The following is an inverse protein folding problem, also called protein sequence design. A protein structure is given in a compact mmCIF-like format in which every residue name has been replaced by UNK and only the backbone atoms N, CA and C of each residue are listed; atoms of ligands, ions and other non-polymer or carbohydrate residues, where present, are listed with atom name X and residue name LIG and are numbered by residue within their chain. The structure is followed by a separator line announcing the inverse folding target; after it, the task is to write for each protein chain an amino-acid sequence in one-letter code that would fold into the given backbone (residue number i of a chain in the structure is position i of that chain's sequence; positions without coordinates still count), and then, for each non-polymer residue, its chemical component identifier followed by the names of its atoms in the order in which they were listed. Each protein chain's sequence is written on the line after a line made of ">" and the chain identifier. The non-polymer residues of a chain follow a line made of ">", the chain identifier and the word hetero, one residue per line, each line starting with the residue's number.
data_IF_365526391530
#
_entry.id   IF_365526391530
#
_cell.length_a   1.000
_cell.length_b   1.000
_cell.length_c   1.000
_cell.angle_alpha   90.00
_cell.angle_beta   90.00
_cell.angle_gamma   90.00
#
_symmetry.space_group_name_H-M   'P 1'
#
loop_
_entity.id
_entity.type
_entity.pdbx_description
1 polymer ?
#
# COMPACT_ATOMS: atom_id res chain seq x y z
N UNK A 1 -4.67 -5.17 5.77
CA UNK A 1 -5.00 -4.28 6.51
C UNK A 1 -5.51 -4.90 7.87
N UNK A 2 -6.98 -5.89 7.18
CA UNK A 2 -8.00 -5.99 8.26
C UNK A 2 -7.56 -7.49 9.36
N UNK A 3 -6.26 -7.85 8.93
CA UNK A 3 -6.11 -9.05 9.32
C UNK A 3 -4.99 -8.81 10.65
N UNK A 4 -4.77 -7.58 11.08
CA UNK A 4 -4.36 -6.90 12.52
C UNK A 4 -5.63 -7.37 13.29
N UNK A 5 -6.86 -6.72 13.22
CA UNK A 5 -7.92 -7.37 14.35
C UNK A 5 -7.84 -8.36 14.92
N UNK A 6 -7.87 -9.49 13.82
CA UNK A 6 -7.55 -10.95 14.59
C UNK A 6 -6.74 -11.29 15.41
N UNK A 7 -4.99 -10.69 14.81
CA UNK A 7 -4.35 -11.18 16.29
C UNK A 7 -4.41 -10.25 17.20
N UNK A 8 -5.04 -8.85 17.15
CA UNK A 8 -5.32 -8.39 18.40
C UNK A 8 -6.18 -8.93 19.53
N UNK A 9 -6.82 -9.54 18.52
CA UNK A 9 -8.34 -10.40 19.29
C UNK A 9 -7.99 -11.59 20.01
N UNK A 10 -7.20 -12.15 19.03
CA UNK A 10 -6.28 -13.40 19.65
C UNK A 10 -5.25 -13.52 20.94
N UNK A 11 -4.63 -11.90 20.78
CA UNK A 11 -3.88 -11.48 21.77
C UNK A 11 -4.65 -11.36 22.92
N UNK A 12 -5.67 -10.27 22.85
CA UNK A 12 -6.81 -10.15 23.92
C UNK A 12 -7.94 -11.43 24.91
N UNK A 13 -8.05 -12.60 23.97
CA UNK A 13 -9.01 -13.02 24.36
C UNK A 13 -7.94 -14.81 24.35
N UNK A 14 -7.08 -15.16 24.02
CA UNK A 14 -6.29 -16.33 23.90
C UNK A 14 -6.84 -17.11 22.62
N UNK A 15 -7.80 -16.57 21.71
CA UNK A 15 -8.91 -17.63 20.90
C UNK A 15 -7.74 -17.51 19.44
N UNK A 16 -6.44 -18.75 19.54
CA UNK A 16 -5.85 -18.95 18.11
C UNK A 16 -6.15 -19.05 17.22
N UNK A 17 -7.64 -19.53 16.90
CA UNK A 17 -8.17 -19.59 15.67
C UNK A 17 -8.44 -18.55 14.81
N UNK A 18 -8.64 -17.41 15.53
CA UNK A 18 -8.13 -15.94 14.60
C UNK A 18 -6.95 -15.52 14.16
N UNK A 19 -5.82 -15.51 14.84
CA UNK A 19 -4.80 -15.92 14.29
C UNK A 19 -4.38 -17.22 13.31
N UNK A 20 -5.06 -18.19 13.43
CA UNK A 20 -5.41 -19.21 12.39
C UNK A 20 -5.68 -18.65 11.42
N UNK A 21 -6.90 -17.98 11.10
CA UNK A 21 -7.75 -17.30 10.06
C UNK A 21 -7.23 -16.31 9.01
N UNK A 22 -6.03 -15.35 10.46
CA UNK A 22 -5.09 -14.37 9.78
C UNK A 22 -4.35 -14.73 8.98
N UNK A 23 -3.44 -15.88 9.09
CA UNK A 23 -2.33 -16.85 8.85
C UNK A 23 -2.66 -16.93 7.18
N UNK A 24 -3.72 -17.81 7.49
CA UNK A 24 -4.52 -18.91 6.23
C UNK A 24 -4.84 -17.70 5.16
N UNK A 25 -5.67 -16.54 5.41
CA UNK A 25 -5.81 -15.55 4.63
C UNK A 25 -4.40 -14.89 4.13
N UNK A 26 -3.73 -14.67 4.70
CA UNK A 26 -2.12 -13.95 4.20
C UNK A 26 -1.55 -14.73 3.34
N UNK A 27 -1.43 -16.00 3.74
CA UNK A 27 -0.67 -17.65 2.88
C UNK A 27 -1.57 -17.03 1.30
N UNK A 28 -2.90 -17.51 1.08
CA UNK A 28 -3.95 -17.25 0.24
C UNK A 28 -3.69 -16.05 -0.77
N UNK A 29 -3.62 -14.93 0.20
CA UNK A 29 -3.14 -13.83 -0.41
C UNK A 29 -1.83 -13.81 -1.47
N UNK A 30 -1.05 -14.01 -0.50
CA UNK A 30 0.22 -13.97 -1.36
C UNK A 30 0.52 -14.82 -2.38
N UNK A 31 -0.43 -16.51 -2.37
CA UNK A 31 -0.23 -17.39 -3.62
C UNK A 31 -1.04 -16.54 -5.25
N UNK A 32 -2.13 -15.80 -4.69
CA UNK A 32 -2.88 -15.11 -5.69
C UNK A 32 -3.26 -14.08 -5.94
N UNK A 33 -3.21 -13.00 -5.37
CA UNK A 33 -3.47 -11.56 -5.59
C UNK A 33 -1.88 -10.85 -5.99
N UNK A 34 -0.64 -11.78 -6.01
CA UNK A 34 0.60 -10.84 -5.80
C UNK A 34 0.97 -11.60 -7.52
N UNK A 35 1.77 -10.75 -8.10
CA UNK A 35 2.22 -11.28 -9.45
C UNK A 35 4.03 -11.69 -9.35
N UNK A 36 3.78 -12.33 -10.03
CA UNK A 36 5.68 -12.62 -10.83
C UNK A 36 6.23 -11.38 -10.48
N UNK A 37 6.32 -10.41 -11.41
CA UNK A 37 6.84 -8.91 -11.11
C UNK A 37 6.80 -8.21 -9.74
N UNK A 38 5.81 -8.58 -8.47
CA UNK A 38 5.48 -8.28 -7.88
C UNK A 38 4.81 -6.91 -7.48
N UNK A 39 3.73 -7.32 -8.65
CA UNK A 39 2.59 -6.17 -8.67
C UNK A 39 1.42 -7.30 -8.35
N UNK A 40 0.37 -6.31 -8.07
CA UNK A 40 -0.85 -7.23 -7.10
C UNK A 40 -2.15 -6.71 -8.69
N UNK A 41 -2.91 -7.90 -8.36
CA UNK A 41 -4.81 -7.76 -8.37
C UNK A 41 -4.86 -6.99 -7.45
N UNK A 42 -6.08 -6.49 -7.85
CA UNK A 42 -7.00 -5.88 -6.93
C UNK A 42 -8.15 -7.29 -6.46
N UNK A 43 -8.75 -7.75 -6.94
CA UNK A 43 -9.72 -8.29 -6.73
C UNK A 43 -9.33 -10.31 -7.10
N UNK A 44 -9.84 -11.09 -6.32
CA UNK A 44 -9.33 -12.52 -6.81
C UNK A 44 -10.64 -12.94 -5.81
N UNK A 45 -11.25 -13.84 -6.97
CA UNK A 45 -12.65 -14.77 -6.94
C UNK A 45 -12.60 -16.19 -6.53
N UNK A 46 -12.59 -16.51 -5.91
CA UNK A 46 -12.70 -18.41 -5.32
C UNK A 46 -14.44 -18.92 -5.66
N UNK A 47 -14.16 -20.05 -5.86
CA UNK A 47 -15.22 -21.07 -5.60
C UNK A 47 -15.20 -20.92 -3.96
N UNK A 48 -17.04 -20.88 -3.39
CA UNK A 48 -16.95 -21.06 -2.28
C UNK A 48 -16.71 -22.47 -1.99
N UNK A 49 -16.80 -23.64 -2.12
CA UNK A 49 -17.03 -25.04 -2.11
C UNK A 49 -15.23 -25.69 -1.92
N UNK A 50 -14.89 -25.43 -3.19
CA UNK A 50 -13.07 -26.08 -3.36
C UNK A 50 -12.08 -24.82 -3.31
N UNK A 51 -12.61 -23.68 -3.20
CA UNK A 51 -11.42 -22.21 -3.03
C UNK A 51 -10.28 -22.27 -4.49
N UNK A 52 -10.73 -22.74 -5.03
CA UNK A 52 -10.23 -22.71 -6.69
C UNK A 52 -10.38 -21.18 -7.00
N UNK A 53 -9.15 -21.00 -7.40
CA UNK A 53 -9.55 -19.25 -8.08
C UNK A 53 -10.47 -19.62 -9.06
N UNK A 54 -11.14 -18.72 -9.99
CA UNK A 54 -12.19 -18.54 -10.75
C UNK A 54 -12.01 -17.36 -12.07
N UNK A 55 -11.14 -16.17 -11.22
CA UNK A 55 -11.24 -14.95 -11.70
C UNK A 55 -10.16 -13.83 -10.92
N UNK A 56 -9.43 -12.76 -11.82
CA UNK A 56 -8.82 -12.03 -11.45
C UNK A 56 -9.28 -10.85 -11.63
N UNK A 57 -9.61 -9.64 -11.17
CA UNK A 57 -10.39 -8.25 -11.64
C UNK A 57 -9.68 -7.20 -11.16
N UNK A 58 -10.18 -5.89 -11.31
CA UNK A 58 -10.26 -4.77 -10.40
C UNK A 58 -11.49 -4.02 -10.46
N UNK A 59 -11.68 -3.60 -9.36
CA UNK A 59 -13.04 -2.92 -8.89
C UNK A 59 -12.90 -1.31 -9.05
N UNK A 60 -11.19 -0.99 -9.42
CA UNK A 60 -11.17 0.60 -9.14
C UNK A 60 -9.81 0.59 -9.73
N UNK A 61 -9.14 -0.16 -10.20
CA UNK A 61 -7.91 0.16 -11.28
C UNK A 61 -7.99 0.28 -12.75
N UNK A 62 -7.02 0.57 -13.19
CA UNK A 62 -7.71 0.54 -14.81
C UNK A 62 -7.93 -0.59 -15.77
N UNK A 63 -7.13 -1.70 -15.38
CA UNK A 63 -7.67 -2.67 -16.29
C UNK A 63 -7.47 -3.90 -15.05
N UNK A 64 -8.31 -4.87 -15.36
CA UNK A 64 -7.40 -6.61 -14.51
C UNK A 64 -6.19 -6.71 -14.53
N UNK A 65 -5.57 -6.14 -15.29
CA UNK A 65 -3.93 -6.91 -15.98
C UNK A 65 -3.23 -5.29 -15.01
N UNK A 66 -3.74 -4.69 -14.83
CA UNK A 66 -3.18 -3.31 -13.74
C UNK A 66 -2.53 -2.95 -12.96
N UNK A 67 -2.10 -2.20 -12.19
CA UNK A 67 -1.38 -1.93 -10.98
C UNK A 67 -2.18 -0.90 -10.49
N UNK A 68 -3.34 -1.16 -9.77
CA UNK A 68 -3.99 0.20 -8.77
C UNK A 68 -2.53 0.64 -7.43
N UNK A 69 -2.72 1.42 -7.48
CA UNK A 69 -1.49 2.16 -6.86
C UNK A 69 -1.67 1.59 -5.73
N UNK A 70 -3.03 1.69 -4.85
CA UNK A 70 -3.80 1.72 -3.32
C UNK A 70 -3.43 0.18 -3.02
N UNK A 71 -4.04 -0.36 -3.93
CA UNK A 71 -4.19 -1.68 -3.72
C UNK A 71 -2.45 -2.56 -3.99
N UNK A 72 -1.70 -1.61 -4.48
CA UNK A 72 0.01 -2.30 -4.18
C UNK A 72 0.21 -1.83 -2.87
N UNK A 73 0.03 -0.30 -2.44
CA UNK A 73 0.36 0.06 -1.19
C UNK A 73 -0.07 -0.85 -0.13
N UNK A 74 -1.73 -0.93 -0.38
CA UNK A 74 -2.21 -2.17 0.70
C UNK A 74 -1.35 -3.37 1.05
N UNK A 75 -0.63 -4.09 -0.11
CA UNK A 75 0.17 -5.00 -0.20
C UNK A 75 1.46 -4.75 1.13
N UNK A 76 1.99 -3.26 0.66
CA UNK A 76 3.42 -3.76 1.12
C UNK A 76 3.50 -3.34 3.27
N UNK A 77 2.05 -2.64 2.88
CA UNK A 77 2.27 -1.94 4.77
C UNK A 77 0.90 -3.40 5.22
N UNK A 78 0.09 -4.56 4.36
CA UNK A 78 -0.04 -5.64 5.10
C UNK A 78 0.95 -6.52 5.31
N UNK A 79 1.80 -6.88 4.41
CA UNK A 79 2.73 -7.79 4.52
C UNK A 79 4.06 -7.04 5.40
N UNK A 80 4.57 -6.39 5.31
CA UNK A 80 5.42 -5.93 6.46
C UNK A 80 4.78 -5.96 7.93
N UNK A 81 3.49 -5.78 8.25
CA UNK A 81 2.87 -5.91 9.42
C UNK A 81 2.45 -7.37 9.39
N UNK A 82 2.26 -8.09 9.04
CA UNK A 82 2.27 -9.89 9.15
C UNK A 82 3.33 -10.47 9.15
N UNK A 83 4.37 -9.45 8.89
CA UNK A 83 5.86 -10.46 9.26
C UNK A 83 6.27 -9.40 10.54
N UNK A 84 5.32 -8.52 11.23
CA UNK A 84 6.04 -8.00 12.46
C UNK A 84 5.21 -8.87 13.50
N UNK A 85 3.83 -9.21 13.26
CA UNK A 85 3.15 -10.25 13.91
C UNK A 85 3.42 -11.58 14.21
N UNK A 86 4.59 -12.09 12.63
CA UNK A 86 4.30 -13.98 12.72
C UNK A 86 5.61 -13.90 12.88
N UNK A 87 6.48 -13.00 12.04
CA UNK A 87 7.91 -13.55 12.40
C UNK A 87 8.22 -14.00 11.33
N UNK A 88 7.39 -14.90 10.20
CA UNK A 88 7.42 -15.49 8.87
C UNK A 88 8.21 -14.82 7.25
N UNK A 89 9.29 -15.02 7.54
CA UNK A 89 10.16 -14.63 6.45
C UNK A 89 9.56 -14.40 5.00
N UNK A 90 8.57 -15.48 4.68
CA UNK A 90 7.73 -14.96 3.64
C UNK A 90 6.87 -14.05 3.35
N UNK A 91 6.62 -13.58 4.48
CA UNK A 91 5.92 -12.27 4.37
C UNK A 91 6.85 -11.14 4.29
N UNK A 92 8.21 -11.54 4.60
CA UNK A 92 8.97 -10.20 4.51
C UNK A 92 9.50 -9.86 3.19
N UNK A 93 10.07 -10.98 2.51
CA UNK A 93 10.42 -11.07 1.10
C UNK A 93 9.10 -10.64 0.27
N UNK A 94 7.57 -10.97 0.33
CA UNK A 94 6.76 -10.32 0.28
C UNK A 94 6.57 -9.20 -0.15
N UNK A 95 6.47 -8.33 1.00
CA UNK A 95 6.25 -7.16 1.23
C UNK A 95 7.44 -6.22 0.59
N UNK A 96 9.00 -6.80 0.86
CA UNK A 96 10.04 -6.09 -0.25
C UNK A 96 9.77 -6.18 -1.64
N UNK A 97 8.65 -7.05 -2.56
CA UNK A 97 8.93 -7.79 -3.62
C UNK A 97 8.17 -6.06 -3.86
N UNK A 98 7.04 -6.44 -3.19
CA UNK A 98 5.48 -5.30 -3.20
C UNK A 98 6.23 -4.16 -3.72
N UNK A 99 7.35 -3.54 -2.42
CA UNK A 99 7.77 -2.23 -2.04
C UNK A 99 8.84 -1.80 -3.47
N UNK A 100 9.54 -2.89 -3.70
CA UNK A 100 10.58 -2.57 -5.06
C UNK A 100 9.61 -2.78 -6.41
N UNK A 101 8.79 -3.12 -6.43
CA UNK A 101 8.01 -3.01 -7.27
C UNK A 101 7.24 -1.76 -7.35
N UNK A 102 6.70 -1.16 -6.51
CA UNK A 102 6.08 0.01 -6.25
C UNK A 102 6.96 1.46 -6.82
N UNK A 103 8.26 1.28 -6.05
CA UNK A 103 9.46 2.29 -6.14
C UNK A 103 10.03 2.34 -8.02
N UNK A 104 10.11 0.68 -8.12
CA UNK A 104 10.98 1.06 -9.58
C UNK A 104 9.64 1.76 -10.50
N UNK A 105 8.55 1.44 -10.76
CA UNK A 105 7.31 2.15 -11.43
C UNK A 105 7.10 3.30 -11.14
N UNK A 106 7.48 3.89 -10.29
CA UNK A 106 7.46 5.30 -10.09
C UNK A 106 7.79 6.46 -11.44
N UNK A 107 6.58 7.17 -11.44
CA UNK A 107 6.95 8.00 -12.94
C UNK A 107 8.40 9.00 -12.27
N UNK A 108 8.77 9.78 -13.27
CA UNK A 108 9.97 10.56 -13.20
C UNK A 108 9.37 11.97 -12.82
N UNK A 109 8.67 12.33 -12.32
CA UNK A 109 8.13 12.98 -11.44
C UNK A 109 8.27 13.04 -10.12
N UNK A 110 8.00 11.49 -10.03
CA UNK A 110 8.30 10.40 -8.04
C UNK A 110 6.78 10.45 -7.38
N UNK A 111 5.83 11.10 -8.52
CA UNK A 111 4.60 11.30 -7.93
C UNK A 111 3.94 10.16 -8.22
N UNK A 112 3.26 9.45 -7.00
CA UNK A 112 2.22 8.36 -7.01
C UNK A 112 1.10 8.42 -7.80
N UNK A 113 1.01 7.61 -8.65
CA UNK A 113 -0.50 7.69 -9.62
C UNK A 113 -1.64 6.61 -9.41
N UNK A 114 -2.82 7.43 -9.62
CA UNK A 114 -3.76 6.36 -8.85
C UNK A 114 -3.88 4.52 -9.60
N UNK A 115 -3.03 4.53 -10.88
CA UNK A 115 -2.65 3.11 -11.36
C UNK A 115 -1.10 3.18 -12.25
N UNK A 116 -0.51 2.36 -12.20
CA UNK A 116 0.88 2.09 -12.48
C UNK A 116 1.38 2.06 -14.21
N UNK A 117 -0.30 1.52 -14.39
CA UNK A 117 -0.63 1.10 -16.28
C UNK A 117 -1.30 1.42 -16.96
N UNK A 118 -1.81 2.65 -15.98
CA UNK A 118 -2.95 3.45 -16.97
C UNK A 118 -2.16 4.24 -18.15
N UNK A 119 -2.80 4.40 -19.48
CA UNK A 119 -2.04 4.73 -20.38
C UNK A 119 -1.95 5.80 -20.59
N UNK A 120 -0.70 6.55 -21.00
CA UNK A 120 -1.38 8.34 -20.83
C UNK A 120 -1.84 9.09 -21.65
N UNK A 121 -2.03 8.14 -22.94
CA UNK A 121 -2.80 8.74 -23.93
C UNK A 121 -4.40 8.37 -23.81
N UNK A 122 -4.95 7.82 -22.77
CA UNK A 122 -6.25 7.91 -22.27
C UNK A 122 -6.96 9.71 -21.95
N UNK A 123 -7.78 9.96 -22.84
CA UNK A 123 -8.54 11.14 -22.03
C UNK A 123 -8.40 11.60 -20.67
N UNK A 124 -8.76 10.78 -20.22
CA UNK A 124 -9.13 10.71 -18.72
C UNK A 124 -8.09 11.13 -17.81
N UNK A 125 -6.74 10.68 -18.70
CA UNK A 125 -5.23 10.72 -17.53
C UNK A 125 -4.99 12.07 -17.89
N UNK A 126 -5.69 13.04 -18.91
CA UNK A 126 -5.37 14.39 -18.80
C UNK A 126 -3.60 14.93 -19.34
N UNK A 127 -2.92 13.50 -19.71
CA UNK A 127 -1.45 13.41 -20.29
C UNK A 127 -0.43 13.16 -19.18
N UNK A 128 -1.02 13.27 -18.19
CA UNK A 128 -0.55 12.90 -17.08
C UNK A 128 -0.69 10.97 -16.50
N UNK A 129 -0.71 10.60 -15.51
CA UNK A 129 -1.48 9.56 -14.25
C UNK A 129 -1.84 10.52 -13.48
N UNK A 130 -3.01 11.08 -13.16
CA UNK A 130 -3.55 11.63 -11.87
C UNK A 130 -2.87 10.67 -10.65
N UNK A 131 -2.64 11.92 -9.61
CA UNK A 131 -1.85 11.64 -8.64
C UNK A 131 -3.07 10.53 -7.57
N UNK A 132 -2.62 9.66 -6.68
CA UNK A 132 -3.15 8.89 -5.39
C UNK A 132 -2.13 9.33 -4.13
N UNK A 133 -2.96 10.61 -3.41
CA UNK A 133 -1.95 11.21 -2.25
C UNK A 133 -2.06 9.95 -1.37
N UNK A 134 -3.42 9.34 -1.26
CA UNK A 134 -3.81 7.70 -0.30
C UNK A 134 -2.23 6.72 -0.70
N UNK A 135 -2.57 6.73 -1.86
CA UNK A 135 -1.66 5.54 -2.02
C UNK A 135 -0.14 5.66 -1.36
N UNK A 136 0.30 6.98 -1.63
CA UNK A 136 1.58 7.61 -1.34
C UNK A 136 1.87 7.83 -0.21
N UNK A 137 1.02 7.78 0.80
CA UNK A 137 1.18 7.85 2.94
C UNK A 137 0.75 6.44 2.88
N UNK A 138 0.28 5.29 2.29
CA UNK A 138 0.03 4.28 3.13
C UNK A 138 1.65 3.25 2.18
N UNK A 139 2.16 3.75 1.16
CA UNK A 139 3.13 3.23 1.08
C UNK A 139 4.40 3.56 1.81
N UNK A 140 4.36 5.02 1.51
CA UNK A 140 5.37 5.29 2.24
C UNK A 140 5.41 4.70 4.09
N UNK A 141 4.40 4.55 5.05
CA UNK A 141 4.12 3.90 6.09
C UNK A 141 4.46 2.70 5.94
N UNK A 142 4.26 1.71 5.21
CA UNK A 142 4.53 0.13 4.51
C UNK A 142 6.04 0.25 4.52
N UNK A 143 6.99 1.37 3.93
CA UNK A 143 8.48 1.22 3.77
C UNK A 143 9.09 1.45 5.17
N UNK A 144 8.80 2.78 6.27
CA UNK A 144 9.17 2.52 7.21
C UNK A 144 8.97 1.59 8.28
N UNK A 145 7.29 0.49 8.09
CA UNK A 145 7.32 -0.27 8.84
C UNK A 145 8.46 -1.68 8.51
N UNK A 146 8.63 -1.50 6.69
CA UNK A 146 9.64 -2.84 6.55
C UNK A 146 10.75 -2.09 6.86
N UNK A 147 11.40 -0.83 7.11
CA UNK A 147 12.99 -0.31 7.46
C UNK A 147 13.28 -0.99 9.07
N UNK A 148 11.90 -0.57 10.14
CA UNK A 148 12.03 -1.51 11.36
C UNK A 148 12.25 -2.72 11.42
N UNK A 149 11.64 -3.30 10.35
CA UNK A 149 11.89 -4.70 10.25
C UNK A 149 13.23 -5.35 9.95
N UNK A 150 14.40 -4.98 9.18
CA UNK A 150 15.35 -4.87 8.97
C UNK A 150 16.56 -5.31 9.13
N UNK A 151 17.23 -6.22 8.95
CA UNK A 151 18.49 -6.59 9.75
C UNK A 151 19.77 -6.39 9.06
N UNK A 152 19.51 -5.63 7.64
CA UNK A 152 20.64 -5.41 6.84
C UNK A 152 20.32 -3.80 6.70
N UNK A 153 21.86 -3.31 7.28
CA UNK A 153 20.93 -1.47 7.61
C UNK A 153 20.92 -0.54 6.15
N UNK A 154 21.83 -1.21 4.98
CA UNK A 154 22.11 -0.24 3.90
C UNK A 154 20.63 -0.88 2.99
N UNK A 155 19.53 -1.67 3.47
CA UNK A 155 17.99 -2.10 2.92
C UNK A 155 17.44 -0.91 3.60
N UNK A 156 17.51 -1.50 5.31
CA UNK A 156 17.11 -0.58 5.90
C UNK A 156 16.83 1.24 5.42
N UNK A 157 18.24 1.35 5.79
CA UNK A 157 17.96 2.89 5.02
C UNK A 157 17.50 3.22 3.72
N UNK A 158 17.42 2.07 2.56
CA UNK A 158 16.57 2.19 1.44
C UNK A 158 15.40 2.70 1.32
N UNK A 159 14.98 1.96 2.50
CA UNK A 159 13.47 1.93 2.41
C UNK A 159 13.09 3.29 3.11
N UNK A 160 13.91 3.57 4.24
CA UNK A 160 13.29 4.87 4.69
C UNK A 160 13.60 5.86 3.26
N UNK A 161 14.92 6.04 3.19
CA UNK A 161 14.64 6.66 1.86
C UNK A 161 13.69 7.24 1.02
N UNK A 162 12.91 6.04 0.93
CA UNK A 162 12.24 5.41 -0.49
C UNK A 162 10.83 6.31 0.51
N UNK A 163 10.45 5.86 1.35
CA UNK A 163 9.53 6.57 2.11
C UNK A 163 9.60 8.33 2.20
N UNK A 164 10.36 8.74 2.72
CA UNK A 164 11.03 10.10 2.77
C UNK A 164 10.47 10.74 1.42
N UNK A 165 11.06 10.29 0.86
CA UNK A 165 10.43 10.81 -0.71
C UNK A 165 8.96 10.81 -1.34
N UNK A 166 8.74 9.65 -1.05
CA UNK A 166 7.21 9.29 -1.28
C UNK A 166 6.57 11.12 -0.35
N UNK A 167 6.97 10.94 0.96
CA UNK A 167 5.93 11.99 1.59
C UNK A 167 6.38 13.41 1.32
N UNK A 168 7.81 13.72 1.29
CA UNK A 168 8.09 15.31 0.45
C UNK A 168 6.96 15.29 -0.63
N UNK A 169 7.24 14.81 -2.25
CA UNK A 169 6.68 14.39 -3.40
C UNK A 169 5.22 14.75 -3.16
N UNK A 170 4.46 14.26 -2.28
CA UNK A 170 3.61 14.13 -2.01
C UNK A 170 2.39 15.43 -1.03
N UNK A 171 3.65 15.53 -0.17
CA UNK A 171 3.28 16.90 0.25
C UNK A 171 2.99 17.98 -0.18
N UNK A 172 4.23 18.32 -0.98
CA UNK A 172 4.74 19.48 -2.07
C UNK A 172 3.37 19.71 -3.18
N UNK A 173 2.99 18.12 -3.70
CA UNK A 173 2.01 18.03 -4.28
C UNK A 173 0.51 18.62 -3.96
N UNK A 174 0.12 18.09 -2.82
CA UNK A 174 -0.68 17.91 -2.44
C UNK A 174 -1.33 18.34 -1.17
N UNK A 175 -0.20 18.90 0.08
CA UNK A 175 -0.22 20.15 1.02
C UNK A 175 -1.67 21.25 0.83
N UNK A 176 -2.90 21.12 1.61
CA UNK A 176 -4.33 21.91 1.15
C UNK A 176 -4.87 22.08 2.98
N UNK A 177 -3.96 22.58 3.38
CA UNK A 177 -4.37 23.59 4.71
C UNK A 177 -6.44 24.03 4.85
N UNK A 178 -6.53 24.43 3.55
CA UNK A 178 -8.01 24.99 3.35
C UNK A 178 -8.74 24.39 3.31
N UNK A 179 -8.56 22.79 3.49
CA UNK A 179 -9.35 21.70 3.31
C UNK A 179 -9.91 21.44 4.92
N UNK A 180 -10.58 20.60 4.51
CA UNK A 180 -11.13 19.93 6.33
C UNK A 180 -10.16 18.99 6.19
N UNK A 181 -9.33 17.85 4.96
CA UNK A 181 -8.28 17.15 4.93
C UNK A 181 -7.19 17.78 4.85
N UNK A 182 -6.27 17.35 5.70
CA UNK A 182 -4.57 17.65 5.59
C UNK A 182 -3.96 17.61 3.51
N UNK A 183 -4.57 16.14 2.78
CA UNK A 183 -4.20 16.29 1.57
C UNK A 183 -5.21 16.07 0.49
N UNK A 184 -5.02 16.95 -0.51
CA UNK A 184 -5.56 16.70 -1.61
C UNK A 184 -5.35 15.53 -2.37
N UNK A 185 -5.74 15.83 -3.91
CA UNK A 185 -5.25 14.75 -5.05
C UNK A 185 -5.12 13.24 -4.67
N UNK A 186 -6.75 12.85 -3.57
CA UNK A 186 -7.08 11.70 -3.40
C UNK A 186 -7.31 11.24 -4.56
N UNK A 187 -7.71 9.88 -4.90
CA UNK A 187 -8.37 8.99 -5.72
C UNK A 187 -9.10 7.81 -5.17
N UNK A 188 -10.32 8.73 -5.25
CA UNK A 188 -11.17 7.14 -4.14
C UNK A 188 -11.88 5.99 -5.06
N UNK A 189 -12.18 6.31 -6.33
CA UNK A 189 -12.21 4.92 -7.67
C UNK A 189 -12.45 6.00 -8.81
N UNK A 190 -11.27 6.14 -9.79
CA UNK A 190 -11.22 6.27 -11.21
C UNK A 190 -12.50 5.92 -12.27
N UNK A 191 -12.61 4.41 -11.96
CA UNK A 191 -13.51 4.32 -12.87
C UNK A 191 -15.05 4.91 -12.59
N UNK A 192 -15.47 5.53 -11.28
CA UNK A 192 -16.53 6.18 -10.81
C UNK A 192 -16.47 7.29 -11.11
N UNK A 193 -15.41 8.08 -11.46
CA UNK A 193 -15.33 9.35 -11.78
C UNK A 193 -15.66 10.48 -10.01
N UNK A 194 -14.62 9.10 -8.75
CA UNK A 194 -14.33 9.81 -7.63
C UNK A 194 -12.65 10.14 -7.22
N UNK A 195 -12.25 11.22 -7.62
CA UNK A 195 -10.62 11.50 -7.25
C UNK A 195 -10.59 13.32 -7.49
N UNK A 196 -9.79 13.98 -7.37
CA UNK A 196 -8.97 14.97 -6.29
C UNK A 196 -9.61 15.42 -5.13
N UNK A 197 -9.72 13.99 -4.10
CA UNK A 197 -10.48 14.33 -3.15
C UNK A 197 -9.52 14.65 -2.21
N UNK A 198 -10.08 14.64 -0.80
CA UNK A 198 -9.15 14.44 0.48
C UNK A 198 -9.84 13.13 0.86
N UNK A 199 -8.60 12.24 1.34
CA UNK A 199 -8.92 10.93 1.81
C UNK A 199 -9.29 10.60 3.54
N UNK A 200 -9.73 10.82 4.70
CA UNK A 200 -9.25 10.36 5.80
C UNK A 200 -8.19 9.46 5.94
N UNK A 201 -8.00 8.43 5.38
CA UNK A 201 -7.25 6.88 5.16
C UNK A 201 -5.91 7.63 4.97
N UNK A 202 -6.25 8.67 3.83
CA UNK A 202 -4.59 8.99 3.43
C UNK A 202 -4.37 9.81 4.56
N UNK A 203 -5.03 10.55 5.52
CA UNK A 203 -4.42 11.47 6.04
C UNK A 203 -4.23 10.77 7.26
N UNK A 204 -4.35 9.44 7.87
CA UNK A 204 -4.25 8.68 9.03
C UNK A 204 -2.91 7.99 8.53
N UNK A 205 -2.70 7.42 7.18
CA UNK A 205 -1.54 7.54 7.22
C UNK A 205 -0.17 8.29 6.87
N UNK A 206 -0.66 9.82 6.80
CA UNK A 206 0.27 10.63 6.48
C UNK A 206 0.79 11.05 8.00
N UNK A 207 -0.16 11.15 8.60
CA UNK A 207 -0.04 11.74 10.34
C UNK A 207 1.29 10.34 11.14
N UNK A 208 0.53 9.36 10.62
CA UNK A 208 1.10 8.19 11.04
C UNK A 208 2.93 7.89 10.77
N UNK A 209 2.73 8.50 9.27
CA UNK A 209 4.11 8.17 8.93
C UNK A 209 4.95 9.50 9.48
N UNK A 210 4.20 10.55 9.64
CA UNK A 210 5.11 11.79 10.81
C UNK A 210 5.61 11.27 11.74
N UNK A 211 4.85 10.91 12.16
CA UNK A 211 4.76 9.86 13.75
C UNK A 211 6.00 8.96 13.65
N UNK A 212 6.18 7.99 13.11
CA UNK A 212 7.22 7.39 12.37
C UNK A 212 9.01 8.21 12.09
N UNK A 213 8.80 8.78 11.37
CA UNK A 213 9.35 9.79 11.51
C UNK A 213 10.52 10.60 12.17
N UNK A 214 9.55 11.21 13.01
CA UNK A 214 10.17 11.98 14.49
C UNK A 214 10.18 10.35 15.45
N UNK A 215 10.16 9.54 15.30
CA UNK A 215 10.45 8.48 16.12
C UNK A 215 11.83 7.75 15.96
N UNK A 216 12.28 8.04 14.93
CA UNK A 216 13.33 7.79 13.89
C UNK A 216 14.67 9.47 13.97
N UNK A 217 13.96 10.09 14.70
CA UNK A 217 14.74 11.48 14.54
C UNK A 217 15.05 11.94 13.40
N UNK A 218 14.34 11.71 12.17
CA UNK A 218 14.20 12.36 10.64
C UNK A 218 12.92 13.73 10.52
N UNK A 219 12.59 13.99 11.43
CA UNK A 219 11.60 14.90 11.58
C UNK A 219 11.86 15.48 12.42
N UNK A 220 11.33 17.38 12.88
CA UNK A 220 10.89 17.59 13.96
C UNK A 220 9.46 18.57 14.32
N UNK A 221 9.32 18.62 15.16
CA UNK A 221 8.18 19.29 15.18
C UNK A 221 7.80 20.93 15.22
#
# INVERSE_FOLDING_TARGET
>A
MNLELLFVSEELTGNKTLGDIARIHADTTMKNHIREDGSTWHVVEYTTTTGNVVGKYTAQGYSDDSTWARGQAWGIYGFANMYNRTKNPDYLETARRLASYFLNNLPKDGIVPWDFKAPLNDPKNFGVRPADSSAATVAATGLLLLADTETDRSAAESWIAGAVKLLDNISKLAWKPSWESLLSNGTVNWPAGNYLTGIVYGDFYYIKAGNDLIKLGLAEC
#
